data_IF_906189950216
#
_entry.id   IF_906189950216
#
_cell.length_a   1.000
_cell.length_b   1.000
_cell.length_c   1.000
_cell.angle_alpha   90.00
_cell.angle_beta   90.00
_cell.angle_gamma   90.00
#
_symmetry.space_group_name_H-M   'P 1'
#
loop_
_entity.id
_entity.type
_entity.pdbx_description
1 polymer ?
#
# COMPACT_ATOMS: atom_id res chain seq x y z
N UNK A 1 51.68 64.29 -10.59
CA UNK A 1 51.47 63.16 -9.24
C UNK A 1 50.15 62.50 -10.19
N UNK A 2 50.22 61.36 -10.51
CA UNK A 2 49.06 61.07 -10.95
C UNK A 2 48.97 59.55 -10.30
N UNK A 3 47.91 59.93 -9.14
CA UNK A 3 47.16 58.71 -8.21
C UNK A 3 46.80 57.39 -9.07
N UNK A 4 47.45 56.25 -8.93
CA UNK A 4 46.38 54.96 -9.10
C UNK A 4 45.88 54.48 -8.20
N UNK A 5 44.52 54.71 -8.83
CA UNK A 5 43.39 54.30 -7.93
C UNK A 5 42.99 52.34 -8.09
N UNK A 6 43.83 51.57 -7.37
CA UNK A 6 43.39 49.70 -7.24
C UNK A 6 42.10 50.05 -7.28
N UNK A 7 41.75 49.57 -7.89
CA UNK A 7 39.98 48.31 -7.96
C UNK A 7 39.88 47.13 -7.18
N UNK A 8 39.77 47.04 -6.26
CA UNK A 8 40.36 45.81 -5.94
C UNK A 8 38.66 44.72 -6.52
N UNK A 9 38.37 43.96 -7.34
CA UNK A 9 37.51 43.29 -7.82
C UNK A 9 37.23 41.67 -7.29
N UNK A 10 37.04 41.73 -6.02
CA UNK A 10 36.27 41.09 -4.88
C UNK A 10 35.66 39.90 -5.82
N UNK A 11 35.75 38.73 -5.80
CA UNK A 11 35.15 37.51 -6.60
C UNK A 11 34.45 36.63 -5.54
N UNK A 12 33.00 36.95 -5.16
CA UNK A 12 32.54 36.07 -4.24
C UNK A 12 32.09 34.77 -4.89
N UNK A 13 32.59 34.22 -4.53
CA UNK A 13 32.48 32.78 -4.39
C UNK A 13 31.26 32.28 -3.77
N UNK A 14 29.99 32.09 -4.56
CA UNK A 14 28.87 31.50 -3.85
C UNK A 14 29.09 29.81 -4.34
N UNK A 15 29.45 29.33 -2.82
CA UNK A 15 29.48 27.83 -3.01
C UNK A 15 28.11 27.40 -3.29
N UNK A 16 27.71 26.58 -3.71
CA UNK A 16 26.19 26.49 -4.24
C UNK A 16 26.27 24.60 -3.00
N UNK A 17 26.06 24.81 -1.74
CA UNK A 17 25.98 23.58 -0.92
C UNK A 17 24.64 22.89 -1.97
N UNK A 18 25.02 21.84 -2.38
CA UNK A 18 23.71 21.10 -2.67
C UNK A 18 22.85 20.36 -1.70
N UNK A 19 22.18 20.76 -0.89
CA UNK A 19 21.22 20.20 0.16
C UNK A 19 20.75 19.04 -0.38
N UNK A 20 21.24 17.49 -0.11
CA UNK A 20 20.96 16.86 -0.19
C UNK A 20 19.05 16.40 -0.36
N UNK A 21 18.50 16.00 -1.29
CA UNK A 21 17.09 16.40 -0.65
C UNK A 21 16.76 14.72 -0.43
N UNK A 22 15.84 14.72 1.14
CA UNK A 22 15.28 13.87 2.00
C UNK A 22 14.21 12.62 0.81
N UNK A 23 14.29 11.59 1.24
CA UNK A 23 13.78 11.22 0.01
C UNK A 23 12.10 10.93 0.36
N UNK A 24 11.45 10.94 -0.59
CA UNK A 24 9.62 10.58 -0.12
C UNK A 24 9.74 9.62 0.76
N UNK A 25 8.63 10.10 1.57
CA UNK A 25 7.96 8.44 2.35
C UNK A 25 6.46 7.96 1.99
N UNK A 26 6.64 6.54 1.43
CA UNK A 26 5.73 6.27 0.70
C UNK A 26 5.02 5.13 1.94
N UNK A 27 4.14 5.70 2.61
CA UNK A 27 3.37 5.17 3.79
C UNK A 27 2.21 4.00 2.63
N UNK A 28 2.46 2.67 3.88
CA UNK A 28 1.29 2.02 3.26
C UNK A 28 0.66 1.82 4.54
N UNK A 29 -1.17 1.96 4.60
CA UNK A 29 -1.67 1.69 5.41
C UNK A 29 -2.56 0.54 5.11
N UNK A 30 -2.85 -0.49 5.77
CA UNK A 30 -3.82 -1.69 5.40
C UNK A 30 -3.66 -3.00 6.67
N UNK A 31 -4.25 -4.22 6.11
CA UNK A 31 -4.30 -5.33 6.99
C UNK A 31 -3.44 -6.38 6.76
N UNK A 32 -3.63 -7.37 6.50
CA UNK A 32 -2.50 -8.51 6.74
C UNK A 32 -2.09 -8.79 5.01
N UNK A 33 -2.78 -8.72 4.15
CA UNK A 33 -2.54 -8.60 3.21
C UNK A 33 -1.06 -8.32 2.59
N UNK A 34 -1.08 -6.73 3.20
CA UNK A 34 0.16 -5.81 2.85
C UNK A 34 1.20 -5.94 3.96
N UNK A 35 1.12 -6.11 5.00
CA UNK A 35 1.53 -6.20 6.10
C UNK A 35 3.01 -7.17 6.39
N UNK A 36 3.96 -6.48 7.05
CA UNK A 36 5.09 -7.08 6.90
C UNK A 36 4.92 -8.46 8.26
N UNK A 37 5.48 -9.63 7.83
CA UNK A 37 5.06 -10.32 8.40
C UNK A 37 6.53 -10.90 9.53
N UNK A 38 6.49 -11.76 10.38
CA UNK A 38 7.47 -12.00 11.66
C UNK A 38 7.33 -13.68 11.08
N UNK A 39 9.03 -13.98 11.06
CA UNK A 39 9.76 -15.19 11.03
C UNK A 39 8.63 -16.58 11.12
N UNK A 40 8.21 -16.35 12.34
CA UNK A 40 7.25 -17.24 12.52
C UNK A 40 6.20 -17.37 11.76
N UNK A 41 6.12 -16.71 10.79
CA UNK A 41 4.49 -16.65 9.88
C UNK A 41 5.41 -16.87 8.50
N UNK A 42 6.37 -17.05 8.11
CA UNK A 42 7.20 -17.84 6.87
C UNK A 42 6.50 -19.03 6.83
N UNK A 43 6.40 -19.00 5.09
CA UNK A 43 6.77 -17.90 3.75
C UNK A 43 5.74 -17.22 3.60
N UNK A 44 4.51 -17.03 4.15
CA UNK A 44 3.23 -16.01 4.67
C UNK A 44 4.24 -14.63 3.97
N UNK A 45 4.08 -13.60 3.11
CA UNK A 45 4.12 -12.29 3.09
C UNK A 45 3.26 -11.57 2.22
N UNK A 46 3.69 -10.14 2.86
CA UNK A 46 2.82 -9.23 2.70
C UNK A 46 3.29 -8.19 1.42
N UNK A 47 1.77 -8.22 0.35
CA UNK A 47 2.73 -7.33 -0.84
C UNK A 47 3.22 -6.04 -0.43
N UNK A 48 3.14 -5.63 0.63
CA UNK A 48 3.90 -4.49 0.93
C UNK A 48 5.62 -4.38 1.26
N UNK A 49 5.96 -5.77 1.58
CA UNK A 49 7.02 -6.50 1.90
C UNK A 49 8.32 -6.35 0.20
N UNK A 50 7.47 -6.40 -0.48
CA UNK A 50 7.89 -6.22 -1.94
C UNK A 50 7.98 -5.20 -2.36
N UNK A 51 7.21 -4.13 -2.06
CA UNK A 51 7.12 -2.71 -2.88
C UNK A 51 8.24 -1.90 -3.22
N UNK A 52 9.30 -1.90 -2.08
CA UNK A 52 9.97 -1.05 -1.92
C UNK A 52 10.70 -1.34 -3.20
N UNK A 53 11.21 -2.88 -3.94
CA UNK A 53 11.99 -3.39 -4.98
C UNK A 53 11.57 -2.33 -6.17
N UNK A 54 10.09 -1.78 -6.66
CA UNK A 54 10.03 -1.18 -7.77
C UNK A 54 10.11 0.02 -7.26
N UNK A 55 10.81 0.89 -6.70
CA UNK A 55 11.13 2.09 -6.58
C UNK A 55 12.88 2.52 -6.21
N UNK A 56 13.22 3.81 -6.70
CA UNK A 56 14.78 3.62 -6.73
C UNK A 56 14.81 4.89 -5.75
N UNK A 57 15.69 5.26 -5.04
CA UNK A 57 16.78 5.29 -3.62
C UNK A 57 15.76 6.74 -3.49
N UNK A 58 15.02 7.27 -4.29
CA UNK A 58 14.40 8.43 -3.89
C UNK A 58 13.08 8.78 -3.41
N UNK A 59 12.48 7.06 -2.85
CA UNK A 59 11.03 6.63 -2.31
C UNK A 59 11.85 5.77 -1.67
N UNK A 60 11.20 6.40 -0.20
CA UNK A 60 11.64 5.39 1.09
C UNK A 60 9.99 4.26 1.68
N UNK A 61 9.86 3.21 1.27
CA UNK A 61 8.41 2.75 1.75
C UNK A 61 8.35 2.59 3.33
N UNK A 62 7.56 2.64 3.97
CA UNK A 62 7.04 2.63 5.22
C UNK A 62 6.35 2.22 5.53
N UNK A 63 6.11 0.83 5.31
CA UNK A 63 5.09 -0.13 5.28
C UNK A 63 4.49 -0.39 7.16
N UNK A 64 3.16 0.11 7.35
CA UNK A 64 2.89 0.53 8.31
C UNK A 64 1.49 -0.72 8.66
N UNK A 65 1.16 -1.22 7.45
CA UNK A 65 -0.07 -2.72 7.35
C UNK A 65 0.12 -3.39 8.62
N UNK A 66 -0.57 -3.93 8.88
CA UNK A 66 -0.71 -5.15 10.25
C UNK A 66 -1.59 -5.86 10.14
N UNK A 67 -1.84 -6.99 10.48
CA UNK A 67 -2.41 -8.20 10.33
C UNK A 67 -3.41 -7.99 11.55
N UNK A 68 -4.55 -8.21 10.72
CA UNK A 68 -6.06 -8.41 11.14
C UNK A 68 -6.84 -7.27 11.91
N UNK A 69 -5.97 -5.82 10.91
CA UNK A 69 -6.84 -4.26 11.58
C UNK A 69 -7.36 -3.79 10.18
N UNK A 70 -8.59 -2.85 10.66
CA UNK A 70 -9.70 -2.81 9.98
C UNK A 70 -9.22 -1.34 10.15
N UNK A 71 -10.19 -0.77 9.04
CA UNK A 71 -10.43 0.95 9.44
C UNK A 71 -10.32 1.38 10.38
N UNK A 72 -11.26 1.15 11.15
CA UNK A 72 -11.55 1.26 12.80
C UNK A 72 -10.48 0.42 13.62
N UNK A 73 -10.16 -0.73 13.35
CA UNK A 73 -8.91 -1.08 14.56
C UNK A 73 -7.78 -0.32 14.68
N UNK A 74 -7.03 0.06 13.18
CA UNK A 74 -6.59 0.77 12.90
C UNK A 74 -6.41 2.30 13.41
N UNK A 75 -7.45 3.18 13.73
CA UNK A 75 -7.73 4.25 14.18
C UNK A 75 -7.70 4.39 16.00
N UNK A 76 -8.66 3.44 16.53
CA UNK A 76 -8.72 2.85 17.76
C UNK A 76 -7.42 2.53 18.59
N UNK A 77 -6.54 2.01 17.88
CA UNK A 77 -5.39 1.55 18.12
C UNK A 77 -3.82 2.96 18.06
N UNK A 78 -4.68 3.90 17.93
CA UNK A 78 -3.74 5.11 17.61
C UNK A 78 -2.68 4.42 16.34
N UNK A 79 -2.74 3.77 15.40
CA UNK A 79 -1.88 3.72 14.56
C UNK A 79 -1.91 4.63 13.49
N UNK A 80 -2.72 5.01 12.98
CA UNK A 80 -3.07 6.58 12.08
C UNK A 80 -2.49 7.56 12.91
N UNK A 81 -2.55 8.17 14.25
CA UNK A 81 -1.75 9.12 15.21
C UNK A 81 -0.37 9.28 15.02
N UNK A 82 0.17 7.84 14.92
CA UNK A 82 1.61 7.78 14.48
C UNK A 82 2.22 8.26 13.15
N UNK A 83 1.29 8.06 12.44
CA UNK A 83 1.61 8.13 10.89
C UNK A 83 1.65 9.69 11.16
N UNK A 84 0.24 10.38 11.18
CA UNK A 84 0.15 11.53 11.02
C UNK A 84 1.25 12.22 11.82
N UNK A 85 2.01 12.00 12.29
CA UNK A 85 3.12 13.04 13.42
C UNK A 85 4.51 12.54 12.55
N UNK A 86 4.32 11.49 11.49
CA UNK A 86 5.62 11.54 10.53
C UNK A 86 5.83 12.34 9.38
N UNK A 87 4.00 12.30 8.93
CA UNK A 87 3.58 12.42 7.33
C UNK A 87 4.15 13.94 7.27
N UNK A 88 4.70 14.14 6.20
CA UNK A 88 5.22 15.22 5.61
C UNK A 88 4.56 15.94 4.16
N UNK A 89 4.95 16.79 4.08
CA UNK A 89 4.25 17.64 2.31
C UNK A 89 5.43 16.54 1.28
N UNK A 90 4.51 16.22 0.50
CA UNK A 90 5.11 15.27 -0.48
C UNK A 90 5.05 13.94 -0.47
N UNK A 91 4.83 13.38 0.38
CA UNK A 91 4.58 12.32 1.06
C UNK A 91 3.65 11.49 0.36
N UNK A 92 2.95 10.25 0.21
CA UNK A 92 1.90 9.56 -0.30
C UNK A 92 1.77 8.70 1.14
N UNK A 93 0.24 7.97 0.69
CA UNK A 93 -0.01 7.12 1.87
C UNK A 93 -0.85 6.37 0.84
N UNK A 94 -0.47 4.95 0.82
CA UNK A 94 -1.33 3.75 -0.31
C UNK A 94 -2.41 3.15 1.33
N UNK A 95 -3.51 3.04 0.78
CA UNK A 95 -4.70 3.17 1.83
C UNK A 95 -4.97 1.54 1.46
N UNK A 96 -5.36 0.40 2.01
CA UNK A 96 -5.77 -0.43 1.64
C UNK A 96 -6.58 -1.31 2.68
N UNK A 97 -8.02 -1.49 3.01
CA UNK A 97 -8.63 -2.18 3.44
C UNK A 97 -9.59 -2.89 3.09
N UNK A 98 -10.57 -3.59 3.99
CA UNK A 98 -11.54 -4.01 3.69
C UNK A 98 -11.79 -5.52 4.50
N UNK A 99 -10.90 -6.65 4.38
CA UNK A 99 -10.75 -8.03 4.37
C UNK A 99 -11.07 -7.95 6.07
N UNK A 100 -11.03 -6.90 6.73
CA UNK A 100 -11.49 -7.28 8.46
C UNK A 100 -12.73 -5.88 8.92
N UNK A 101 -12.51 -4.85 7.81
CA UNK A 101 -13.87 -4.18 7.80
C UNK A 101 -15.20 -5.24 7.88
N UNK A 102 -15.13 -6.15 7.35
CA UNK A 102 -16.46 -7.03 6.21
C UNK A 102 -16.83 -8.57 8.08
N UNK A 103 -15.92 -8.03 8.71
CA UNK A 103 -16.14 -8.93 9.55
C UNK A 103 -16.94 -8.35 11.02
N UNK A 104 -18.52 -7.69 10.20
CA UNK A 104 -19.12 -7.27 11.25
C UNK A 104 -19.68 -8.03 12.44
N UNK A 105 -19.66 -8.92 12.37
CA UNK A 105 -19.59 -9.98 13.82
C UNK A 105 -18.92 -9.47 14.90
N UNK A 106 -17.68 -9.07 14.78
CA UNK A 106 -16.87 -8.75 15.70
C UNK A 106 -16.39 -7.18 15.75
N UNK A 107 -17.19 -6.26 16.50
CA UNK A 107 -17.77 -4.95 16.98
C UNK A 107 -16.51 -4.22 17.11
N UNK A 108 -15.24 -4.69 17.02
CA UNK A 108 -13.85 -4.61 17.66
C UNK A 108 -12.78 -3.91 16.38
N UNK A 109 -13.06 -4.66 15.10
CA UNK A 109 -12.92 -4.75 14.16
C UNK A 109 -13.87 -4.01 13.04
N UNK A 110 -14.71 -4.71 12.91
CA UNK A 110 -16.03 -4.91 11.64
C UNK A 110 -16.28 -3.30 12.06
N UNK A 111 -17.06 -3.04 10.62
CA UNK A 111 -17.46 -1.83 10.03
C UNK A 111 -18.77 -1.88 9.36
N UNK A 112 -19.27 -1.36 9.78
CA UNK A 112 -20.72 -0.91 8.38
C UNK A 112 -19.95 -0.61 7.86
N UNK A 113 -20.63 -0.35 6.17
CA UNK A 113 -20.15 0.56 5.11
C UNK A 113 -20.37 1.73 5.08
N UNK A 114 -21.26 2.17 6.30
CA UNK A 114 -21.09 3.69 6.41
C UNK A 114 -20.05 3.94 7.19
N UNK A 115 -19.45 3.55 8.19
CA UNK A 115 -18.80 3.91 9.16
C UNK A 115 -17.03 3.40 8.10
N UNK A 116 -17.16 2.64 7.48
CA UNK A 116 -15.95 2.36 6.76
C UNK A 116 -15.64 3.18 5.58
N UNK A 117 -17.16 3.96 4.85
CA UNK A 117 -16.77 5.33 4.09
C UNK A 117 -16.40 6.65 5.08
N UNK A 118 -16.80 6.71 6.42
CA UNK A 118 -16.37 7.82 6.92
C UNK A 118 -14.49 7.62 7.26
N UNK A 119 -14.25 6.51 7.91
CA UNK A 119 -13.04 6.24 8.17
C UNK A 119 -12.09 6.64 7.01
N UNK A 120 -12.39 6.01 5.79
CA UNK A 120 -11.51 6.59 5.06
C UNK A 120 -11.76 7.90 4.43
N UNK A 121 -12.80 8.51 4.28
CA UNK A 121 -12.81 10.13 4.54
C UNK A 121 -11.50 10.89 5.37
N UNK A 122 -11.76 10.06 6.43
CA UNK A 122 -10.71 10.45 7.68
C UNK A 122 -9.51 10.57 7.47
N UNK A 123 -8.64 9.28 6.84
CA UNK A 123 -7.75 9.51 6.33
C UNK A 123 -7.73 10.40 5.12
N UNK A 124 -8.27 10.39 4.15
CA UNK A 124 -8.09 11.14 2.86
C UNK A 124 -7.92 12.60 3.39
N UNK A 125 -8.60 13.32 4.16
CA UNK A 125 -8.54 14.63 4.88
C UNK A 125 -7.83 14.76 5.62
N UNK A 126 -6.99 14.25 6.47
CA UNK A 126 -6.07 14.14 7.25
C UNK A 126 -4.63 13.92 6.43
N UNK A 127 -4.66 12.88 5.56
CA UNK A 127 -3.44 13.07 4.93
C UNK A 127 -3.28 14.26 3.74
N UNK A 128 -4.38 14.83 3.37
CA UNK A 128 -4.69 16.06 2.41
C UNK A 128 -3.55 17.27 3.29
N UNK A 129 -4.59 17.26 4.74
CA UNK A 129 -4.09 18.21 5.31
C UNK A 129 -2.55 18.46 6.31
N UNK A 130 -1.99 17.22 5.71
CA UNK A 130 -0.64 17.47 5.83
C UNK A 130 0.34 17.87 4.81
N UNK A 131 -0.63 18.66 3.58
CA UNK A 131 -0.18 18.30 2.26
C UNK A 131 0.39 16.92 1.64
N UNK A 132 0.32 15.60 2.08
CA UNK A 132 0.42 14.56 1.34
C UNK A 132 -0.70 14.08 0.55
N UNK A 133 0.38 13.05 -0.76
CA UNK A 133 -0.95 12.42 -1.65
C UNK A 133 -1.52 10.92 -0.93
N UNK A 134 -3.14 11.00 -0.56
CA UNK A 134 -3.56 9.60 -0.60
C UNK A 134 -4.27 8.94 -1.30
N UNK A 135 -3.61 7.29 -1.53
CA UNK A 135 -4.32 7.05 -2.65
C UNK A 135 -4.47 6.19 -1.99
N UNK A 136 -6.24 5.40 -2.53
CA UNK A 136 -6.82 4.72 -2.63
C UNK A 136 -6.76 3.11 -3.55
N UNK A 137 -6.58 2.17 -2.54
CA UNK A 137 -6.65 1.03 -2.79
C UNK A 137 -7.93 -0.35 -2.56
N UNK A 138 -8.97 -0.72 -3.41
CA UNK A 138 -9.57 -1.53 -3.15
C UNK A 138 -8.27 -2.95 -2.51
N UNK A 139 -9.38 -3.62 -1.47
CA UNK A 139 -9.07 -5.12 -1.33
C UNK A 139 -8.24 -6.16 -2.12
N UNK A 140 -7.37 -6.29 -2.16
CA UNK A 140 -6.98 -7.47 -2.94
C UNK A 140 -8.09 -8.89 -2.86
N UNK A 141 -8.50 -8.99 -4.42
CA UNK A 141 -9.54 -10.28 -4.46
C UNK A 141 -9.08 -11.76 -3.76
N UNK A 142 -9.35 -12.85 -2.58
CA UNK A 142 -9.32 -13.86 -2.38
C UNK A 142 -9.12 -15.04 -3.64
N UNK A 143 -9.00 -15.64 -3.35
CA UNK A 143 -8.78 -17.20 -4.52
C UNK A 143 -10.23 -17.95 -3.55
N UNK A 144 -11.12 -17.75 -4.30
CA UNK A 144 -12.81 -18.01 -3.96
C UNK A 144 -13.40 -18.51 -5.22
N UNK A 145 -13.16 -19.67 -6.01
CA UNK A 145 -13.61 -20.35 -7.12
C UNK A 145 -14.24 -21.17 -6.65
N UNK A 146 -15.80 -21.78 -7.45
CA UNK A 146 -16.66 -22.19 -7.35
C UNK A 146 -17.06 -22.59 -8.53
N UNK A 147 -16.84 -23.86 -8.79
CA UNK A 147 -17.31 -24.54 -10.07
C UNK A 147 -16.75 -23.72 -11.57
N UNK A 148 -14.92 -23.47 -11.03
CA UNK A 148 -13.91 -23.20 -11.63
C UNK A 148 -14.38 -21.37 -11.85
N UNK A 149 -15.10 -21.10 -11.42
CA UNK A 149 -15.55 -19.14 -11.68
C UNK A 149 -15.11 -18.70 -10.25
N UNK A 150 -14.61 -17.83 -10.01
CA UNK A 150 -13.57 -16.63 -9.35
C UNK A 150 -14.96 -15.79 -8.72
N UNK A 151 -15.25 -16.15 -7.39
CA UNK A 151 -16.23 -15.22 -6.72
C UNK A 151 -15.76 -14.52 -5.56
N UNK A 152 -16.40 -13.17 -5.60
CA UNK A 152 -16.50 -11.89 -5.27
C UNK A 152 -16.75 -12.02 -3.76
N UNK A 153 -15.75 -11.94 -2.86
CA UNK A 153 -16.51 -12.25 -1.22
C UNK A 153 -15.79 -10.93 -0.29
N UNK A 154 -15.71 -9.62 -1.11
CA UNK A 154 -15.10 -8.33 -0.57
C UNK A 154 -17.16 -7.30 -0.22
N UNK A 155 -18.18 -8.30 -0.82
CA UNK A 155 -19.27 -7.77 -0.73
C UNK A 155 -19.46 -6.21 -1.23
N UNK A 156 -20.08 -5.19 -0.49
CA UNK A 156 -20.01 -3.66 -1.36
C UNK A 156 -18.61 -2.89 -0.60
N UNK A 157 -17.51 -3.32 0.08
CA UNK A 157 -16.65 -2.44 0.23
C UNK A 157 -15.74 -1.73 -0.99
N UNK A 158 -15.56 -2.93 -1.84
CA UNK A 158 -14.69 -2.19 -3.02
C UNK A 158 -15.30 -1.27 -3.61
N UNK A 159 -16.78 -1.28 -3.81
CA UNK A 159 -17.82 -0.62 -4.26
C UNK A 159 -17.64 0.76 -3.93
N UNK A 160 -17.45 0.60 -2.45
CA UNK A 160 -17.16 1.99 -1.49
C UNK A 160 -16.23 2.88 -2.08
N UNK A 161 -15.00 2.00 -2.08
CA UNK A 161 -13.67 2.70 -2.29
C UNK A 161 -13.49 3.56 -3.59
N UNK A 162 -14.07 3.29 -4.33
CA UNK A 162 -14.19 3.01 -6.13
C UNK A 162 -15.23 4.68 -6.09
N UNK A 163 -15.94 4.69 -5.12
CA UNK A 163 -16.96 5.55 -5.10
C UNK A 163 -16.62 7.00 -4.95
N UNK A 164 -16.08 6.93 -3.61
CA UNK A 164 -14.78 7.76 -2.95
C UNK A 164 -13.66 8.94 -3.88
N UNK A 165 -13.15 7.50 -4.31
CA UNK A 165 -12.25 7.90 -5.00
C UNK A 165 -12.60 8.68 -6.17
N UNK A 166 -13.97 8.45 -6.89
CA UNK A 166 -14.45 9.35 -7.92
C UNK A 166 -15.08 10.64 -7.34
N UNK A 167 -16.20 10.07 -6.26
CA UNK A 167 -16.39 11.73 -5.97
C UNK A 167 -15.72 12.68 -5.28
N UNK A 168 -14.59 12.40 -4.64
CA UNK A 168 -13.80 13.23 -4.08
C UNK A 168 -12.56 13.32 -4.97
N UNK A 169 -12.19 13.14 -6.07
CA UNK A 169 -11.17 13.03 -7.14
C UNK A 169 -9.74 12.31 -6.77
N UNK A 170 -9.92 11.09 -5.63
CA UNK A 170 -8.46 10.80 -5.33
C UNK A 170 -8.14 9.48 -6.05
N UNK A 171 -6.92 9.75 -6.24
CA UNK A 171 -5.94 8.65 -7.16
C UNK A 171 -6.58 7.25 -6.36
N UNK A 172 -6.71 6.38 -7.54
CA UNK A 172 -7.10 4.74 -7.02
C UNK A 172 -6.60 4.03 -7.95
N UNK A 173 -6.01 3.07 -7.33
CA UNK A 173 -5.06 1.80 -7.83
C UNK A 173 -6.30 0.46 -7.06
N UNK A 174 -7.18 -0.10 -8.54
CA UNK A 174 -8.16 -1.13 -8.55
C UNK A 174 -7.66 -2.63 -8.18
N UNK A 175 -7.40 -2.71 -6.84
CA UNK A 175 -6.49 -3.63 -6.71
C UNK A 175 -7.43 -5.31 -6.78
N UNK A 176 -8.56 -4.55 -6.59
CA UNK A 176 -9.50 -5.94 -6.48
C UNK A 176 -9.37 -6.66 -8.06
N UNK A 177 -9.92 -5.51 -9.28
CA UNK A 177 -10.06 -5.63 -10.17
C UNK A 177 -8.87 -6.23 -11.16
N UNK A 178 -7.34 -5.64 -10.66
CA UNK A 178 -6.02 -6.14 -10.87
C UNK A 178 -5.77 -7.70 -10.47
N UNK A 179 -6.34 -7.70 -9.64
CA UNK A 179 -5.90 -9.05 -8.99
C UNK A 179 -6.77 -10.31 -9.26
N UNK A 180 -7.83 -10.18 -9.46
CA UNK A 180 -9.38 -11.26 -10.14
C UNK A 180 -9.12 -11.11 -11.50
N UNK A 181 -8.23 -10.20 -12.26
CA UNK A 181 -7.81 -10.88 -13.46
C UNK A 181 -6.85 -11.84 -13.54
N UNK A 182 -5.76 -11.29 -12.41
CA UNK A 182 -4.70 -12.35 -12.67
C UNK A 182 -5.15 -14.16 -12.06
N UNK A 183 -5.99 -14.07 -11.34
CA UNK A 183 -6.72 -15.06 -10.82
C UNK A 183 -7.73 -15.86 -11.37
N UNK A 184 -7.91 -15.11 -12.29
CA UNK A 184 -9.07 -15.40 -13.71
C UNK A 184 -8.10 -15.92 -15.09
N UNK A 185 -7.21 -15.10 -15.19
CA UNK A 185 -6.49 -15.72 -16.03
C UNK A 185 -5.45 -16.84 -15.94
N UNK A 186 -5.10 -17.10 -14.20
CA UNK A 186 -4.17 -18.85 -13.88
C UNK A 186 -5.11 -19.44 -13.77
N UNK A 187 -6.74 -19.80 -13.65
CA UNK A 187 -7.41 -20.10 -13.38
C UNK A 187 -7.40 -20.98 -11.84
N UNK A 188 -8.32 -22.09 -11.14
CA UNK A 188 -8.08 -22.45 -9.95
C UNK A 188 -6.88 -22.65 -9.33
N UNK A 189 -6.88 -24.32 -9.75
CA UNK A 189 -5.66 -24.91 -9.52
C UNK A 189 -4.44 -24.24 -9.72
N UNK A 190 -3.48 -23.55 -10.87
CA UNK A 190 -2.12 -22.74 -10.88
C UNK A 190 -2.47 -21.75 -10.17
N UNK A 191 -3.58 -20.78 -10.03
CA UNK A 191 -3.53 -19.34 -8.92
C UNK A 191 -2.94 -19.95 -7.58
N UNK A 192 -3.03 -20.85 -6.91
CA UNK A 192 -2.78 -21.45 -5.87
C UNK A 192 -1.03 -21.30 -5.62
N UNK A 193 -0.19 -21.11 -6.71
CA UNK A 193 0.98 -20.85 -5.99
C UNK A 193 1.31 -19.33 -5.77
N UNK A 194 0.14 -18.26 -5.87
CA UNK A 194 -0.02 -16.93 -5.64
C UNK A 194 -0.32 -16.66 -3.93
N UNK A 195 -0.99 -17.89 -3.08
CA UNK A 195 -1.01 -18.13 -2.03
C UNK A 195 -0.36 -18.73 -1.10
N UNK A 196 -0.96 -18.20 0.44
CA UNK A 196 0.11 -19.41 1.42
C UNK A 196 -0.38 -20.70 1.44
N UNK A 197 0.17 -21.17 0.42
CA UNK A 197 0.29 -23.13 0.80
C UNK A 197 1.28 -23.55 0.47
N UNK A 198 1.11 -24.28 2.10
CA UNK A 198 2.32 -24.78 2.49
C UNK A 198 2.20 -26.48 2.71
N UNK A 199 3.44 -27.20 2.35
CA UNK A 199 2.71 -28.61 2.29
C UNK A 199 3.43 -29.03 4.10
N UNK A 200 2.91 -30.02 4.55
CA UNK A 200 3.19 -30.63 5.81
C UNK A 200 4.66 -31.16 6.05
N UNK A 201 4.90 -30.64 7.23
CA UNK A 201 6.30 -30.77 7.35
C UNK A 201 7.06 -29.49 7.76
N UNK A 202 6.51 -28.51 7.09
CA UNK A 202 7.52 -27.16 7.38
C UNK A 202 7.73 -26.59 8.47
N UNK A 203 8.73 -26.04 9.05
CA UNK A 203 9.27 -25.28 10.22
C UNK A 203 7.92 -24.49 11.18
N UNK A 204 7.36 -23.71 10.48
CA UNK A 204 6.55 -23.23 10.61
C UNK A 204 4.72 -23.44 10.64
N UNK A 205 4.85 -24.57 10.14
CA UNK A 205 3.64 -25.31 9.40
C UNK A 205 3.93 -27.02 9.68
N UNK A 206 3.74 -27.34 10.69
CA UNK A 206 3.91 -28.57 10.80
C UNK A 206 2.78 -30.09 10.04
N UNK A 207 1.89 -29.49 10.33
CA UNK A 207 0.62 -29.79 9.30
C UNK A 207 0.31 -29.36 8.11
N UNK A 208 0.81 -28.74 7.28
CA UNK A 208 0.99 -28.20 6.65
C UNK A 208 -0.13 -26.61 6.60
N UNK A 209 -0.46 -26.04 5.74
CA UNK A 209 -1.27 -24.66 5.24
C UNK A 209 -2.02 -24.78 3.73
N UNK A 210 -3.51 -24.31 3.99
CA UNK A 210 -3.91 -24.14 2.97
C UNK A 210 -4.78 -22.50 3.06
N UNK A 211 -4.08 -21.23 2.49
CA UNK A 211 -4.51 -20.50 2.61
C UNK A 211 -4.81 -19.67 1.44
N UNK A 212 -6.33 -18.82 1.21
CA UNK A 212 -6.68 -18.36 -0.08
C UNK A 212 -7.09 -16.82 -0.09
N UNK A 213 -6.13 -16.84 1.37
CA UNK A 213 -6.22 -15.05 1.28
C UNK A 213 -4.82 -14.14 1.69
N UNK A 214 -3.82 -15.47 1.99
CA UNK A 214 -2.44 -14.26 2.59
C UNK A 214 -1.52 -15.08 1.39
N UNK A 215 -0.45 -13.96 1.26
CA UNK A 215 0.05 -14.63 -0.10
C UNK A 215 1.47 -15.18 0.10
N UNK A 216 1.80 -15.81 -0.62
CA UNK A 216 3.31 -16.56 -0.78
C UNK A 216 4.33 -15.66 -1.22
N UNK A 217 5.53 -15.44 -1.31
CA UNK A 217 6.79 -14.50 -1.30
C UNK A 217 6.41 -14.23 -3.15
N UNK A 218 5.97 -15.04 -3.46
CA UNK A 218 5.76 -15.09 -5.10
C UNK A 218 4.48 -14.45 -5.34
N UNK A 219 3.30 -14.39 -4.57
CA UNK A 219 2.10 -13.73 -5.02
C UNK A 219 2.33 -12.63 -4.17
N UNK A 220 3.12 -12.56 -3.13
CA UNK A 220 3.73 -10.75 -2.73
C UNK A 220 3.87 -9.86 -3.86
N UNK A 221 5.24 -10.83 -4.54
CA UNK A 221 6.22 -9.75 -5.39
C UNK A 221 5.30 -9.60 -6.42
N UNK A 222 4.00 -10.63 -7.10
CA UNK A 222 3.19 -10.27 -7.92
C UNK A 222 2.37 -8.78 -7.86
N UNK A 223 1.63 -9.09 -6.45
CA UNK A 223 0.49 -7.97 -6.05
C UNK A 223 1.24 -6.61 -5.83
N UNK A 224 2.53 -7.49 -5.73
CA UNK A 224 3.36 -5.72 -5.47
C UNK A 224 4.00 -5.14 -6.79
N UNK A 225 3.85 -5.77 -7.77
CA UNK A 225 4.24 -5.60 -9.13
C UNK A 225 3.16 -4.48 -9.54
N UNK A 226 1.69 -5.30 -9.45
CA UNK A 226 0.19 -4.65 -9.80
C UNK A 226 0.37 -3.66 -8.86
N UNK A 227 0.40 -3.29 -8.00
CA UNK A 227 0.24 -1.62 -7.13
C UNK A 227 1.58 -1.04 -8.20
N UNK A 228 2.66 -1.05 -8.55
CA UNK A 228 3.51 -0.62 -8.88
C UNK A 228 2.68 0.35 -10.48
N UNK A 229 2.09 -1.31 -10.94
CA UNK A 229 1.53 -0.46 -12.33
C UNK A 229 0.29 0.95 -11.86
N UNK A 230 -0.14 0.37 -11.37
CA UNK A 230 -1.37 1.21 -10.87
C UNK A 230 -1.12 1.96 -10.57
N UNK A 231 0.35 2.64 -10.27
CA UNK A 231 0.90 3.98 -9.40
C UNK A 231 1.63 4.53 -10.82
N UNK A 232 2.00 3.73 -11.78
CA UNK A 232 2.09 4.35 -12.97
C UNK A 232 1.05 5.10 -13.87
N UNK A 233 -0.38 4.07 -14.02
CA UNK A 233 -1.58 4.22 -14.36
C UNK A 233 -2.45 5.92 -14.18
N UNK A 234 -2.18 6.02 -12.72
CA UNK A 234 -3.00 7.09 -11.99
C UNK A 234 -2.25 7.94 -12.06
N UNK A 235 -0.67 8.44 -12.62
CA UNK A 235 0.13 9.49 -13.40
C UNK A 235 0.42 10.35 -12.42
N UNK A 236 0.30 10.07 -10.92
CA UNK A 236 0.84 10.64 -9.76
C UNK A 236 2.08 10.79 -9.99
N UNK A 237 2.87 12.20 -9.28
CA UNK A 237 4.13 12.37 -8.70
C UNK A 237 5.08 10.87 -8.33
N UNK A 238 4.54 10.23 -7.62
CA UNK A 238 5.10 9.05 -7.47
C UNK A 238 5.80 8.19 -8.41
N UNK A 239 4.87 8.53 -9.85
CA UNK A 239 5.10 7.16 -10.83
C UNK A 239 6.60 7.55 -11.88
N UNK A 240 7.31 8.27 -11.45
CA UNK A 240 8.44 8.98 -11.66
C UNK A 240 9.29 8.70 -11.25
N UNK A 241 9.75 8.14 -9.99
CA UNK A 241 10.32 7.38 -9.25
C UNK A 241 10.16 5.85 -8.93
N UNK A 242 9.69 4.58 -10.25
CA UNK A 242 9.45 3.84 -10.47
C UNK A 242 10.56 3.49 -11.27
N UNK A 243 11.28 2.20 -10.95
CA UNK A 243 12.41 1.62 -11.58
C UNK A 243 11.82 1.28 -13.01
N UNK A 244 12.75 1.90 -13.94
CA UNK A 244 12.63 1.30 -15.32
C UNK A 244 13.11 -0.08 -15.60
N UNK A 245 12.05 -0.86 -15.48
CA UNK A 245 12.57 -2.24 -16.59
C UNK A 245 12.62 -2.50 -17.72
#
# INVERSE_FOLDING_TARGET
MYKNLLVGLGVILMSFIAVKKEPITLYIIGDSTAANKQPKSFPETGWGMELQSFFDTNVKVDNRALNGRSTKSFITEKRWDAILTSLKEGDFVLIEFGHNDEKIDKPEIGTSINEFKSNLIKYIQETQAKKATPVLLTPIARRNFKNGVLTNTHKGYPAIVRKLADSLHIPLIDMERKTSKVLMDLGDEPSKKLFNYVDSGHVNYPIGKKDDTHLSPYGAKVVAGLVAEGVKETKIGLAKYLIKK
#
